data_IF_881504005138
#
_entry.id   IF_881504005138
#
_cell.length_a   1.000
_cell.length_b   1.000
_cell.length_c   1.000
_cell.angle_alpha   90.00
_cell.angle_beta   90.00
_cell.angle_gamma   90.00
#
_symmetry.space_group_name_H-M   'P 1'
#
loop_
_entity.id
_entity.type
_entity.pdbx_description
1 polymer ?
#
# COMPACT_ATOMS: atom_id res chain seq x y z
N UNK A 1 12.29 -39.52 -3.59
CA UNK A 1 12.23 -38.62 -3.79
C UNK A 1 13.29 -38.19 -2.74
N UNK A 2 14.47 -37.68 -2.97
CA UNK A 2 15.18 -37.51 -2.25
C UNK A 2 15.31 -36.51 -0.88
N UNK A 3 15.30 -36.81 0.29
CA UNK A 3 14.85 -35.60 1.28
C UNK A 3 15.86 -34.55 1.46
N UNK A 4 17.00 -35.04 1.02
CA UNK A 4 17.69 -33.63 0.62
C UNK A 4 17.50 -32.46 -0.26
N UNK A 5 16.29 -32.21 -0.46
CA UNK A 5 15.21 -31.39 -1.44
C UNK A 5 13.96 -30.88 -0.94
N UNK A 6 14.02 -31.26 0.65
CA UNK A 6 13.50 -30.18 1.73
C UNK A 6 14.03 -29.04 1.78
N UNK A 7 13.76 -28.29 0.46
CA UNK A 7 14.30 -26.84 0.76
C UNK A 7 13.03 -26.20 1.41
N UNK A 8 13.44 -24.58 2.17
CA UNK A 8 12.82 -23.90 2.62
C UNK A 8 11.53 -23.22 1.99
N UNK A 9 10.55 -23.50 0.96
CA UNK A 9 9.13 -23.46 0.40
C UNK A 9 8.53 -24.54 0.48
N UNK A 10 8.68 -25.70 1.38
CA UNK A 10 7.92 -26.52 2.01
C UNK A 10 7.35 -26.01 3.28
N UNK A 11 7.94 -25.89 4.60
CA UNK A 11 7.43 -24.58 5.28
C UNK A 11 6.27 -23.52 5.31
N UNK A 12 5.43 -23.96 4.77
CA UNK A 12 3.71 -23.17 4.44
C UNK A 12 3.92 -22.74 6.29
N UNK A 13 4.76 -21.64 6.75
CA UNK A 13 4.21 -21.12 7.61
C UNK A 13 2.69 -20.19 7.47
N UNK A 14 1.86 -20.56 7.94
CA UNK A 14 -0.14 -19.83 7.99
C UNK A 14 1.02 -18.12 7.90
N UNK A 15 0.26 -17.96 7.31
CA UNK A 15 0.18 -16.43 8.03
C UNK A 15 -1.08 -15.51 8.72
N UNK A 16 -0.29 -15.52 9.50
CA UNK A 16 -0.90 -15.13 10.67
C UNK A 16 -1.42 -13.90 10.54
N UNK A 17 -2.78 -13.14 9.89
CA UNK A 17 -2.74 -11.98 10.06
C UNK A 17 -3.22 -11.12 11.46
N UNK A 18 -1.94 -10.47 11.36
CA UNK A 18 -2.01 -9.35 12.20
C UNK A 18 -2.88 -9.18 13.24
N UNK A 19 -3.46 -9.03 14.21
CA UNK A 19 -4.15 -8.76 14.93
C UNK A 19 -5.44 -7.40 14.62
N UNK A 20 -6.22 -7.21 13.66
CA UNK A 20 -6.95 -6.58 13.12
C UNK A 20 -7.60 -5.22 14.19
N UNK A 21 -7.39 -5.48 15.45
CA UNK A 21 -8.37 -4.11 16.37
C UNK A 21 -7.11 -3.46 16.90
N UNK A 22 -5.95 -3.81 16.92
CA UNK A 22 -4.82 -3.16 17.01
C UNK A 22 -4.29 -2.36 15.37
N UNK A 23 -4.35 -2.84 14.48
CA UNK A 23 -4.16 -2.51 13.01
C UNK A 23 -5.10 -0.96 13.48
N UNK A 24 -6.32 -1.42 13.93
CA UNK A 24 -7.57 0.29 13.29
C UNK A 24 -7.19 0.97 14.48
N UNK A 25 -6.58 0.73 15.15
CA UNK A 25 -6.31 1.78 16.63
C UNK A 25 -5.23 2.85 16.04
N UNK A 26 -4.16 1.95 15.71
CA UNK A 26 -3.13 2.73 15.01
C UNK A 26 -3.65 3.65 13.92
N UNK A 27 -4.48 2.97 13.19
CA UNK A 27 -4.98 3.79 11.70
C UNK A 27 -5.78 5.30 12.58
N UNK A 28 -6.67 4.94 13.52
CA UNK A 28 -7.67 5.98 13.84
C UNK A 28 -6.40 7.17 14.43
N UNK A 29 -5.54 7.55 15.51
CA UNK A 29 -4.63 8.60 15.60
C UNK A 29 -3.94 8.95 14.64
N UNK A 30 -3.36 8.42 13.37
CA UNK A 30 -3.39 9.01 12.19
C UNK A 30 -4.06 10.66 11.77
N UNK A 31 -3.77 11.46 12.15
CA UNK A 31 -4.40 12.82 12.04
C UNK A 31 -4.21 13.62 10.95
N UNK A 32 -5.10 13.10 9.25
CA UNK A 32 -4.88 13.57 8.14
C UNK A 32 -5.88 14.62 7.74
N UNK A 33 -5.45 16.04 7.40
CA UNK A 33 -5.62 17.36 7.11
C UNK A 33 -6.63 16.66 5.58
N UNK A 34 -7.56 16.73 4.93
CA UNK A 34 -7.75 17.52 3.41
C UNK A 34 -7.22 17.90 2.72
N UNK A 35 -6.81 19.16 3.56
CA UNK A 35 -6.24 20.16 2.20
C UNK A 35 -4.85 19.88 2.16
N UNK A 36 -4.01 18.85 3.29
CA UNK A 36 -2.53 18.50 2.57
C UNK A 36 -2.69 17.90 1.80
N UNK A 37 -3.75 16.91 2.34
CA UNK A 37 -3.50 15.50 1.34
C UNK A 37 -4.01 16.56 -0.52
N UNK A 38 -4.68 16.84 -0.55
CA UNK A 38 -5.32 17.84 -1.63
C UNK A 38 -4.27 18.41 -2.81
N UNK A 39 -3.52 18.79 -1.85
CA UNK A 39 -2.30 19.61 -2.64
C UNK A 39 -0.66 18.64 -3.02
N UNK A 40 -0.86 17.14 -2.64
CA UNK A 40 -0.16 16.51 -2.82
C UNK A 40 -0.46 15.93 -4.31
N UNK A 41 -1.30 15.69 -4.80
CA UNK A 41 -1.20 15.52 -6.08
C UNK A 41 -0.96 16.60 -7.27
N UNK A 42 -0.86 18.04 -6.62
CA UNK A 42 -0.36 19.08 -7.37
C UNK A 42 0.62 19.21 -8.35
N UNK A 43 1.65 18.69 -7.40
CA UNK A 43 3.27 18.32 -8.12
C UNK A 43 3.70 17.29 -8.38
N UNK A 44 2.84 16.19 -8.74
CA UNK A 44 2.77 15.12 -9.72
C UNK A 44 2.89 14.89 -10.99
N UNK A 45 4.18 15.01 -11.77
CA UNK A 45 4.44 14.68 -12.71
C UNK A 45 3.44 14.02 -13.53
N UNK A 46 2.38 13.76 -14.32
CA UNK A 46 1.44 12.87 -15.41
C UNK A 46 2.28 12.30 -15.95
N UNK A 47 3.68 12.70 -16.67
CA UNK A 47 4.18 11.86 -17.76
C UNK A 47 5.47 10.93 -17.53
N UNK A 48 5.46 10.90 -15.54
CA UNK A 48 6.00 9.98 -15.25
C UNK A 48 5.37 8.62 -15.41
N UNK A 49 6.16 7.51 -15.55
CA UNK A 49 6.01 5.98 -15.44
C UNK A 49 5.31 5.73 -14.47
N UNK A 50 5.05 4.48 -14.59
CA UNK A 50 3.56 4.20 -13.54
C UNK A 50 4.70 3.81 -12.23
N UNK A 51 4.09 3.73 -10.54
CA UNK A 51 4.53 3.27 -9.76
C UNK A 51 5.14 1.39 -9.65
N UNK A 52 5.57 0.85 -9.00
CA UNK A 52 5.96 -0.43 -8.50
C UNK A 52 4.39 -1.11 -8.12
N UNK A 53 3.59 -0.30 -7.63
CA UNK A 53 2.07 -0.33 -7.55
C UNK A 53 1.16 -0.43 -8.43
N UNK A 54 1.57 -0.13 -9.83
CA UNK A 54 0.87 0.33 -11.01
C UNK A 54 0.14 1.32 -10.94
N UNK A 55 0.24 2.25 -9.74
CA UNK A 55 -0.36 3.82 -10.25
C UNK A 55 -0.01 4.34 -11.19
N UNK A 56 -0.54 5.08 -11.80
CA UNK A 56 -0.57 5.90 -12.48
C UNK A 56 -0.60 7.60 -11.55
N UNK A 57 0.44 8.78 -12.15
CA UNK A 57 0.47 10.05 -11.32
C UNK A 57 -1.25 10.68 -11.52
N UNK A 58 -1.29 10.44 -13.19
CA UNK A 58 -2.49 10.61 -13.70
C UNK A 58 -3.80 10.16 -13.00
N UNK A 59 -3.47 8.80 -12.58
CA UNK A 59 -4.87 8.18 -11.66
C UNK A 59 -5.35 9.24 -10.74
N UNK A 60 -4.00 9.40 -9.72
CA UNK A 60 -3.67 10.39 -8.49
C UNK A 60 -4.29 11.49 -8.44
N UNK A 61 -3.72 12.43 -9.86
CA UNK A 61 -4.68 13.81 -9.96
C UNK A 61 -6.21 13.61 -9.95
N UNK A 62 -6.54 12.54 -10.82
CA UNK A 62 -8.63 12.74 -10.81
C UNK A 62 -8.71 12.53 -9.23
N UNK A 63 -8.14 11.16 -8.93
CA UNK A 63 -8.92 11.15 -7.23
C UNK A 63 -9.41 13.00 -6.50
N UNK A 64 -8.13 13.74 -6.87
CA UNK A 64 -8.13 14.46 -5.87
C UNK A 64 -9.62 15.16 -5.59
N UNK A 65 -10.40 15.07 -6.53
CA UNK A 65 -11.78 15.71 -7.17
C UNK A 65 -12.51 15.22 -5.92
N UNK A 66 -12.47 13.55 -5.80
CA UNK A 66 -12.82 12.69 -4.67
C UNK A 66 -12.56 12.60 -3.30
N UNK A 67 -11.61 13.52 -3.14
CA UNK A 67 -11.32 14.04 -1.56
C UNK A 67 -12.26 14.75 -0.94
#
# INVERSE_FOLDING_TARGET
MNESFKTVFTDEEDFIEPNRALHCQGLQEIIVHKEEIGRLPENLDVRKAMGQDSVSSWSLKECKDQL
#
